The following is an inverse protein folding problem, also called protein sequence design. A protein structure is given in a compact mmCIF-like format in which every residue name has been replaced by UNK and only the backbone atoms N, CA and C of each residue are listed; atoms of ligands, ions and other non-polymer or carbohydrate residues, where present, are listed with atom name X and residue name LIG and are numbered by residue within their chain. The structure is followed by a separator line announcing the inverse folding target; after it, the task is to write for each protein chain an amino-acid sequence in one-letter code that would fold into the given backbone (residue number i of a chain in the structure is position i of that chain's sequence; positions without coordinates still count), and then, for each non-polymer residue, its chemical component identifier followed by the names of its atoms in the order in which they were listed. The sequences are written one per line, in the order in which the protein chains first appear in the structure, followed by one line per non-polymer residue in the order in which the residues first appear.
data_IF_231402824557
#
_entry.id   IF_231402824557
#
_cell.length_a   1.000
_cell.length_b   1.000
_cell.length_c   1.000
_cell.angle_alpha   90.00
_cell.angle_beta   90.00
_cell.angle_gamma   90.00
#
_symmetry.space_group_name_H-M   'P 1'
#
loop_
_entity.id
_entity.type
_entity.pdbx_description
1 polymer ?
#
# COMPACT_ATOMS: atom_id res chain seq x y z
N UNK A 1 -14.62 23.93 -18.01
CA UNK A 1 -12.96 23.42 -18.58
C UNK A 1 -11.97 24.46 -17.78
N UNK A 2 -11.36 24.57 -16.80
CA UNK A 2 -9.93 25.52 -16.49
C UNK A 2 -9.22 25.26 -17.75
N UNK A 3 -8.67 26.55 -18.60
CA UNK A 3 -7.57 25.89 -18.95
C UNK A 3 -6.28 25.68 -18.46
N UNK A 4 -5.78 24.70 -18.90
CA UNK A 4 -4.76 23.72 -18.44
C UNK A 4 -3.61 24.07 -18.15
N UNK A 5 -3.27 25.26 -19.18
CA UNK A 5 -1.91 26.29 -19.68
C UNK A 5 -2.10 27.37 -18.08
N UNK A 6 -2.86 27.44 -17.20
CA UNK A 6 -3.52 28.53 -16.10
C UNK A 6 -2.80 28.03 -15.01
N UNK A 7 -2.52 26.84 -14.53
CA UNK A 7 -2.26 25.82 -13.51
C UNK A 7 -0.72 25.06 -13.88
N UNK A 8 0.59 26.25 -13.66
CA UNK A 8 1.74 25.63 -13.70
C UNK A 8 2.41 24.76 -12.51
N UNK A 9 2.61 23.63 -12.58
CA UNK A 9 3.39 22.82 -11.93
C UNK A 9 4.73 23.79 -11.73
N UNK A 10 5.41 23.89 -10.55
CA UNK A 10 6.94 24.13 -10.25
C UNK A 10 7.90 22.65 -10.22
N UNK A 11 8.24 22.61 -11.03
CA UNK A 11 9.46 21.64 -11.15
C UNK A 11 10.36 21.61 -10.64
N UNK A 12 11.00 22.73 -10.07
CA UNK A 12 12.10 23.18 -9.37
C UNK A 12 11.76 23.09 -7.52
N UNK A 13 10.61 23.25 -7.33
CA UNK A 13 10.17 22.90 -5.91
C UNK A 13 9.91 21.58 -5.97
N UNK A 14 9.19 20.68 -7.20
CA UNK A 14 9.15 19.08 -6.53
C UNK A 14 10.69 18.53 -6.32
N UNK A 15 11.58 18.79 -7.54
CA UNK A 15 13.04 18.41 -7.21
C UNK A 15 13.45 18.96 -5.85
N UNK A 16 13.15 19.90 -5.11
CA UNK A 16 13.49 20.36 -3.92
C UNK A 16 12.82 19.64 -2.80
N UNK A 17 11.92 19.45 -2.80
CA UNK A 17 10.94 18.36 -1.91
C UNK A 17 11.41 17.11 -2.41
N UNK A 18 11.45 16.59 -3.18
CA UNK A 18 11.86 15.43 -2.88
C UNK A 18 13.21 15.32 -2.50
N UNK A 19 14.65 15.78 -2.83
CA UNK A 19 15.91 15.39 -1.84
C UNK A 19 15.50 15.75 -0.67
N UNK A 20 14.65 16.76 0.20
CA UNK A 20 14.17 16.91 1.42
C UNK A 20 13.87 16.00 2.05
N UNK A 21 12.63 15.78 1.77
CA UNK A 21 11.48 14.61 2.07
C UNK A 21 12.45 12.95 1.99
N UNK A 22 12.99 12.67 0.66
CA UNK A 22 13.56 11.81 0.62
C UNK A 22 14.78 11.00 1.52
N UNK A 23 15.26 12.36 1.78
CA UNK A 23 16.88 11.82 3.00
C UNK A 23 16.13 12.00 4.54
N UNK A 24 14.81 12.02 5.08
CA UNK A 24 14.53 11.76 5.96
C UNK A 24 13.92 10.38 6.15
N UNK A 25 14.77 9.65 7.31
CA UNK A 25 14.31 8.38 7.67
C UNK A 25 13.01 7.92 7.99
N UNK A 26 12.35 7.10 7.56
CA UNK A 26 11.13 6.61 7.88
C UNK A 26 10.72 5.51 7.30
N UNK A 27 11.68 4.55 7.76
CA UNK A 27 10.58 2.53 7.64
C UNK A 27 9.59 2.88 8.48
N UNK A 28 9.13 2.10 8.35
CA UNK A 28 7.32 1.92 8.72
C UNK A 28 7.54 1.08 10.04
N UNK A 29 7.20 1.85 10.90
CA UNK A 29 6.66 2.63 12.59
C UNK A 29 7.87 3.38 13.10
N UNK A 30 8.48 4.20 12.49
CA UNK A 30 9.74 4.73 12.51
C UNK A 30 9.51 6.26 11.68
N UNK A 31 8.19 6.66 11.33
CA UNK A 31 7.84 7.96 10.71
C UNK A 31 8.04 9.11 11.38
N UNK A 32 8.22 9.39 13.11
CA UNK A 32 8.02 10.08 13.59
C UNK A 32 8.44 12.10 12.42
N UNK A 33 9.64 11.65 12.34
CA UNK A 33 10.61 12.66 11.33
C UNK A 33 9.67 13.67 10.53
N UNK A 34 9.64 11.87 9.27
CA UNK A 34 8.41 12.57 8.17
C UNK A 34 6.56 12.83 8.63
N UNK A 35 6.30 12.58 9.28
CA UNK A 35 5.01 13.50 9.86
C UNK A 35 5.02 14.84 10.57
N UNK A 36 6.09 14.89 11.13
CA UNK A 36 6.22 16.06 11.57
C UNK A 36 6.24 17.02 10.54
N UNK A 37 7.24 16.65 9.30
CA UNK A 37 7.60 17.43 8.03
C UNK A 37 6.26 17.95 7.23
N UNK A 38 5.57 16.58 7.16
CA UNK A 38 4.56 16.50 6.75
C UNK A 38 3.30 17.64 7.41
N UNK A 39 3.30 17.84 8.25
CA UNK A 39 2.49 18.21 8.93
C UNK A 39 2.84 20.07 8.56
N UNK A 40 4.10 19.94 8.60
CA UNK A 40 4.42 21.96 8.69
C UNK A 40 4.31 21.70 6.99
N UNK A 41 4.63 21.01 5.90
CA UNK A 41 3.81 21.13 5.01
C UNK A 41 2.69 21.58 4.30
N UNK A 42 1.86 20.89 5.47
CA UNK A 42 0.30 20.72 5.16
C UNK A 42 -0.03 22.32 5.86
N UNK A 43 0.45 22.52 6.63
CA UNK A 43 -0.21 23.77 7.43
C UNK A 43 0.53 25.11 6.44
N UNK A 44 1.65 25.02 5.63
CA UNK A 44 1.90 25.96 4.56
C UNK A 44 0.98 26.05 3.22
N UNK A 45 0.03 24.80 3.03
CA UNK A 45 -1.09 25.22 2.27
C UNK A 45 -2.00 25.43 2.58
N UNK A 46 -2.39 25.52 4.37
CA UNK A 46 -3.62 25.97 4.79
C UNK A 46 -4.38 24.85 5.63
N UNK A 47 -3.30 23.75 5.27
CA UNK A 47 -4.23 22.53 6.21
C UNK A 47 -3.60 22.20 7.44
N UNK A 48 -4.40 22.25 8.49
CA UNK A 48 -4.47 21.96 9.84
C UNK A 48 -4.73 20.45 10.07
N UNK A 49 -3.78 19.85 9.70
CA UNK A 49 -3.64 18.14 9.52
C UNK A 49 -3.28 17.84 11.51
N UNK A 50 -4.60 17.22 11.99
CA UNK A 50 -3.99 16.10 12.65
C UNK A 50 -3.41 15.02 12.68
N UNK A 51 -2.69 14.40 13.77
CA UNK A 51 -2.13 13.37 13.84
C UNK A 51 -3.06 12.77 14.60
N UNK A 52 -3.76 11.39 14.71
CA UNK A 52 -4.61 10.29 15.31
C UNK A 52 -3.61 9.50 16.02
N UNK A 53 -4.79 8.60 16.46
CA UNK A 53 -3.82 7.54 17.91
C UNK A 53 -3.22 6.35 17.45
N UNK A 54 -3.20 6.53 16.02
CA UNK A 54 -2.68 5.13 15.33
C UNK A 54 -1.65 4.44 15.65
N UNK A 55 -0.36 5.58 15.96
CA UNK A 55 0.92 4.86 16.74
C UNK A 55 0.96 4.31 17.98
N UNK A 56 -0.04 4.46 18.85
CA UNK A 56 -0.12 3.59 19.69
C UNK A 56 -0.93 2.44 19.91
N UNK A 57 -1.41 2.21 18.75
CA UNK A 57 -2.39 0.97 18.68
C UNK A 57 -1.39 -0.03 17.47
N UNK A 58 -0.75 0.31 16.95
CA UNK A 58 0.16 -0.13 15.84
C UNK A 58 1.68 -0.64 16.41
N UNK A 59 2.17 0.09 17.41
CA UNK A 59 3.42 0.12 17.85
C UNK A 59 4.16 0.62 17.10
N UNK A 60 4.24 1.57 16.32
CA UNK A 60 4.92 2.77 15.59
C UNK A 60 5.21 4.48 16.51
N UNK A 61 5.92 5.08 16.04
CA UNK A 61 6.12 6.33 16.34
C UNK A 61 5.81 7.48 16.23
N UNK A 62 4.51 6.88 14.87
CA UNK A 62 3.80 8.44 14.84
C UNK A 62 2.67 7.56 13.76
N UNK A 63 1.05 8.65 14.10
CA UNK A 63 -0.12 8.39 13.66
C UNK A 63 -0.14 8.55 12.31
N UNK A 64 -1.28 8.53 11.65
CA UNK A 64 -1.79 8.68 10.46
C UNK A 64 -2.14 10.61 10.76
N UNK A 65 -1.92 11.23 9.53
CA UNK A 65 -2.12 12.35 9.33
C UNK A 65 -3.82 12.71 8.43
N UNK A 66 -4.29 13.64 9.30
CA UNK A 66 -5.56 14.26 8.29
C UNK A 66 -5.97 15.66 8.30
N UNK A 67 -6.18 15.73 7.45
CA UNK A 67 -6.71 16.97 7.31
C UNK A 67 -7.91 17.84 6.06
N UNK A 68 -8.21 19.07 6.22
CA UNK A 68 -9.20 19.16 4.82
C UNK A 68 -8.67 20.44 4.78
N UNK A 69 -8.62 20.98 3.50
CA UNK A 69 -9.08 22.32 2.82
C UNK A 69 -9.76 22.70 2.35
N UNK A 70 -10.74 23.80 2.40
CA UNK A 70 -11.96 24.40 1.56
C UNK A 70 -11.78 25.19 0.66
N UNK A 71 -12.15 24.43 -0.66
CA UNK A 71 -12.04 24.91 -2.09
C UNK A 71 -12.60 26.23 -2.43
N UNK A 72 -13.84 26.24 -2.29
CA UNK A 72 -15.04 27.25 -2.71
C UNK A 72 -15.70 26.59 -3.81
N UNK A 73 -15.43 25.29 -4.21
CA UNK A 73 -16.56 24.85 -5.07
C UNK A 73 -17.68 24.16 -4.03
N UNK A 74 -19.03 23.86 -4.95
CA UNK A 74 -20.17 23.50 -4.18
C UNK A 74 -19.68 21.65 -4.35
N UNK A 75 -20.45 20.85 -3.67
CA UNK A 75 -20.06 19.44 -3.62
C UNK A 75 -19.73 18.50 -2.58
N UNK A 76 -19.44 17.31 -2.77
CA UNK A 76 -18.72 16.65 -1.91
C UNK A 76 -17.35 16.89 -2.06
N UNK A 77 -16.26 16.86 -0.75
CA UNK A 77 -14.42 16.59 -0.60
C UNK A 77 -14.54 15.56 -1.39
N UNK A 78 -13.10 15.89 -2.00
CA UNK A 78 -12.42 14.50 -2.77
C UNK A 78 -11.27 14.23 -1.50
N UNK A 79 -11.17 13.04 -1.63
CA UNK A 79 -9.92 12.63 -0.96
C UNK A 79 -8.52 12.12 -1.37
N UNK A 80 -7.62 12.92 -1.20
CA UNK A 80 -5.89 12.51 -1.61
C UNK A 80 -5.40 11.57 -0.78
N UNK A 81 -4.34 10.70 -0.79
CA UNK A 81 -3.94 9.81 0.00
C UNK A 81 -2.88 9.39 -0.97
N UNK A 82 -1.23 8.94 0.16
CA UNK A 82 -0.58 8.53 0.33
C UNK A 82 0.33 8.32 1.61
N UNK A 83 1.18 7.44 1.74
CA UNK A 83 1.72 6.80 3.01
C UNK A 83 3.15 7.81 3.03
N UNK A 84 3.51 7.20 4.32
CA UNK A 84 4.84 8.26 4.98
C UNK A 84 6.23 7.26 4.93
N UNK A 85 5.51 6.26 5.60
CA UNK A 85 6.69 5.21 5.28
C UNK A 85 7.01 4.48 4.53
N UNK A 86 8.25 3.73 4.31
CA UNK A 86 8.77 3.50 3.26
C UNK A 86 9.54 1.89 4.12
N UNK A 87 10.40 0.95 2.85
CA UNK A 87 10.71 0.03 3.33
C UNK A 87 11.77 -0.23 3.70
N UNK A 88 12.16 -1.10 4.59
CA UNK A 88 13.86 -1.46 4.89
C UNK A 88 15.10 -2.21 3.78
N UNK A 89 15.90 -1.91 3.30
CA UNK A 89 17.11 -1.11 4.07
C UNK A 89 16.74 0.44 3.87
N UNK A 90 16.06 1.58 4.15
CA UNK A 90 15.61 3.19 3.98
C UNK A 90 16.28 3.99 4.75
N UNK A 91 17.31 3.73 6.30
CA UNK A 91 17.79 4.51 6.64
C UNK A 91 19.01 5.33 6.33
N UNK A 92 19.09 6.55 6.40
CA UNK A 92 20.32 7.20 5.47
C UNK A 92 20.18 7.18 4.22
N UNK A 93 19.04 7.29 3.33
CA UNK A 93 18.66 7.65 2.08
C UNK A 93 19.11 8.89 1.77
N UNK A 94 19.86 9.03 0.30
CA UNK A 94 20.66 9.84 -0.51
C UNK A 94 20.27 9.79 -2.14
N UNK A 95 19.41 10.52 -2.21
CA UNK A 95 18.70 10.68 -3.66
C UNK A 95 19.53 11.37 -4.57
N UNK A 96 19.85 10.76 -5.44
CA UNK A 96 21.01 10.99 -6.59
C UNK A 96 20.21 11.62 -8.06
N UNK A 97 20.28 12.87 -8.25
CA UNK A 97 19.15 13.51 -9.52
C UNK A 97 20.41 13.07 -10.54
N UNK A 98 19.66 12.58 -11.93
CA UNK A 98 20.15 13.03 -13.07
C UNK A 98 19.66 13.58 -13.89
N UNK A 99 20.85 14.20 -14.94
CA UNK A 99 19.82 14.84 -16.36
C UNK A 99 18.73 14.77 -16.89
N UNK A 100 18.73 13.84 -17.60
CA UNK A 100 17.57 13.43 -17.98
C UNK A 100 16.12 13.21 -17.15
N UNK A 101 16.02 13.85 -15.69
CA UNK A 101 15.21 13.31 -15.06
C UNK A 101 14.86 12.20 -13.92
N UNK A 102 16.02 11.42 -13.82
CA UNK A 102 15.63 10.15 -13.04
C UNK A 102 16.49 10.70 -11.61
N UNK A 103 15.56 9.76 -10.84
CA UNK A 103 16.59 10.29 -9.45
C UNK A 103 16.12 8.79 -8.84
N UNK A 104 17.74 8.31 -8.42
CA UNK A 104 17.95 7.66 -7.90
C UNK A 104 18.50 7.31 -6.39
N UNK A 105 18.30 6.05 -5.90
CA UNK A 105 19.08 5.74 -4.47
C UNK A 105 20.88 5.71 -4.99
N UNK A 106 21.43 5.56 -3.64
CA UNK A 106 23.16 5.46 -3.87
C UNK A 106 23.09 4.31 -4.41
N UNK A 107 22.07 3.68 -4.38
CA UNK A 107 22.52 1.90 -4.34
C UNK A 107 22.69 1.11 -2.94
N UNK A 108 22.97 2.35 -2.05
CA UNK A 108 22.98 1.26 0.03
C UNK A 108 21.30 1.23 0.53
N UNK A 109 20.40 2.15 -0.02
CA UNK A 109 19.51 1.89 0.50
C UNK A 109 18.08 1.90 -0.33
N UNK A 110 16.94 2.02 -0.53
CA UNK A 110 15.58 2.26 -0.75
C UNK A 110 15.82 3.43 -1.50
N UNK A 111 15.41 4.31 -2.49
CA UNK A 111 14.87 5.38 -2.67
C UNK A 111 13.79 6.45 -1.69
N UNK A 112 12.51 5.27 -1.67
CA UNK A 112 11.73 5.85 -1.00
C UNK A 112 10.70 6.87 -1.55
N UNK A 113 10.99 6.53 -3.30
CA UNK A 113 9.69 6.88 -4.27
C UNK A 113 7.98 6.54 -4.14
N UNK A 114 8.65 5.15 -3.07
CA UNK A 114 7.61 4.59 -2.85
C UNK A 114 7.23 5.05 -1.18
N UNK A 115 6.57 6.02 -0.94
CA UNK A 115 5.04 6.88 -1.74
C UNK A 115 5.91 8.53 -1.73
N UNK A 116 6.78 8.55 -1.82
CA UNK A 116 7.19 10.41 -1.91
C UNK A 116 6.74 10.86 -3.27
N UNK A 117 6.84 10.05 -4.18
CA UNK A 117 6.05 10.56 -5.58
C UNK A 117 4.77 10.99 -6.01
N UNK A 118 3.87 10.11 -4.46
CA UNK A 118 2.31 10.51 -4.63
C UNK A 118 2.37 11.63 -3.91
N UNK A 119 2.64 11.92 -2.50
CA UNK A 119 2.79 12.61 -1.45
C UNK A 119 3.33 14.09 -2.00
N UNK A 120 4.52 14.04 -3.09
CA UNK A 120 4.56 15.09 -3.33
C UNK A 120 3.70 15.69 -4.49
N UNK A 121 3.06 14.95 -5.09
CA UNK A 121 2.41 15.23 -6.49
C UNK A 121 0.74 15.90 -6.02
N UNK A 122 0.91 15.56 -4.74
CA UNK A 122 -0.77 15.78 -4.10
C UNK A 122 0.04 17.25 -3.13
N UNK A 123 0.82 17.59 -3.08
CA UNK A 123 1.28 18.61 -2.46
C UNK A 123 1.36 20.27 -3.01
N UNK A 124 1.81 19.49 -4.31
CA UNK A 124 2.45 20.29 -5.38
C UNK A 124 1.10 20.98 -5.77
N UNK A 125 0.11 19.89 -6.26
CA UNK A 125 -1.18 19.99 -7.27
C UNK A 125 -1.69 20.97 -6.52
N UNK A 126 -1.43 20.49 -5.35
CA UNK A 126 -2.68 21.85 -4.21
C UNK A 126 -2.33 23.08 -4.38
N UNK A 127 -0.99 23.23 -4.29
CA UNK A 127 -0.35 24.60 -4.52
C UNK A 127 -0.61 25.34 -5.87
N UNK A 128 -0.19 24.47 -6.89
CA UNK A 128 -0.41 25.20 -7.99
C UNK A 128 -1.53 25.53 -8.25
N UNK A 129 -2.94 25.08 -7.85
CA UNK A 129 -4.00 25.52 -7.88
C UNK A 129 -4.23 26.66 -7.06
N UNK A 130 -3.78 26.53 -5.80
CA UNK A 130 -3.83 27.70 -4.77
C UNK A 130 -3.22 29.07 -5.67
N UNK A 131 -1.88 29.04 -6.09
CA UNK A 131 -1.14 29.85 -6.47
C UNK A 131 -1.87 30.52 -7.55
N UNK A 132 -2.48 29.87 -8.57
CA UNK A 132 -3.38 30.39 -9.88
C UNK A 132 -4.58 30.92 -9.28
N UNK A 133 -5.42 30.93 -8.16
CA UNK A 133 -5.86 31.62 -7.51
C UNK A 133 -7.47 30.73 -8.03
N UNK A 134 -7.38 29.76 -8.45
CA UNK A 134 -8.60 28.85 -8.64
C UNK A 134 -9.49 28.40 -8.22
N UNK A 135 -10.92 28.33 -8.27
CA UNK A 135 -11.76 27.70 -7.21
C UNK A 135 -11.18 26.13 -7.40
N UNK A 136 -11.46 25.67 -6.22
CA UNK A 136 -11.03 23.99 -6.19
C UNK A 136 -12.34 23.44 -5.23
N UNK A 137 -12.37 21.87 -5.43
CA UNK A 137 -13.44 21.34 -4.42
C UNK A 137 -12.69 20.78 -2.88
N UNK A 138 -13.85 20.90 -2.01
CA UNK A 138 -13.07 20.84 -0.75
C UNK A 138 -12.41 19.58 -1.05
N UNK A 139 -10.99 19.92 -0.20
CA UNK A 139 -10.07 18.26 -0.29
C UNK A 139 -10.04 17.81 1.53
N UNK A 140 -10.06 16.59 1.64
CA UNK A 140 -9.54 16.14 2.34
C UNK A 140 -8.64 15.05 2.14
N UNK A 141 -7.15 15.18 2.99
CA UNK A 141 -6.06 14.45 3.02
C UNK A 141 -6.20 13.60 3.98
N UNK A 142 -5.65 12.66 3.48
CA UNK A 142 -4.89 11.23 4.84
C UNK A 142 -3.10 10.51 4.34
N UNK A 143 -2.41 11.24 5.03
CA UNK A 143 -1.28 10.46 4.76
C UNK A 143 -1.08 9.12 5.78
N UNK A 144 -1.13 8.45 5.89
CA UNK A 144 -0.67 7.17 6.60
C UNK A 144 0.36 6.61 6.67
N UNK A 145 0.52 6.27 8.02
CA UNK A 145 1.41 5.37 8.81
C UNK A 145 1.67 4.37 8.50
N UNK A 146 2.62 3.39 8.06
CA UNK A 146 3.33 1.96 8.26
C UNK A 146 1.99 1.35 7.24
N UNK A 147 2.23 1.66 6.19
CA UNK A 147 1.52 1.11 4.86
C UNK A 147 1.77 -0.15 4.48
N UNK A 148 3.16 -0.04 4.45
CA UNK A 148 4.36 -0.97 3.44
C UNK A 148 3.78 -2.52 4.36
N UNK A 149 3.63 -2.77 5.92
CA UNK A 149 3.07 -3.42 6.63
C UNK A 149 1.88 -3.91 6.44
N UNK A 150 1.39 -4.41 5.13
CA UNK A 150 0.01 -3.97 5.09
C UNK A 150 -1.30 -2.85 5.65
N UNK A 151 -0.79 -1.62 5.16
CA UNK A 151 -2.17 -0.60 5.71
C UNK A 151 -2.22 -0.64 6.82
N UNK A 152 -1.12 -0.82 7.77
CA UNK A 152 -1.31 -1.12 9.46
C UNK A 152 -1.84 0.37 9.86
N UNK A 153 -1.64 1.90 9.32
CA UNK A 153 -1.92 2.88 9.84
C UNK A 153 -3.43 2.85 9.48
N UNK A 154 -3.71 2.99 8.12
CA UNK A 154 -4.80 3.32 7.97
C UNK A 154 -5.99 2.21 8.36
N UNK A 155 -5.64 0.93 8.35
CA UNK A 155 -6.31 0.20 9.30
C UNK A 155 -7.15 0.51 10.55
N UNK A 156 -6.63 1.50 11.12
CA UNK A 156 -7.03 1.78 12.53
C UNK A 156 -7.21 3.14 12.40
N UNK A 157 -7.43 3.87 11.51
CA UNK A 157 -8.00 5.09 11.15
C UNK A 157 -9.45 5.13 11.68
N UNK A 158 -10.07 5.91 12.04
CA UNK A 158 -11.55 6.40 12.26
C UNK A 158 -12.06 6.88 10.87
N UNK A 159 -12.58 6.38 9.68
CA UNK A 159 -13.04 6.43 8.46
C UNK A 159 -14.18 7.78 8.90
N UNK A 160 -15.33 7.64 10.72
CA UNK A 160 -16.68 8.28 10.59
C UNK A 160 -16.06 9.74 10.45
N UNK A 161 -15.08 10.59 10.71
CA UNK A 161 -14.12 12.13 10.24
C UNK A 161 -14.47 12.38 8.93
N UNK A 162 -14.52 11.28 7.85
CA UNK A 162 -14.47 11.79 6.32
C UNK A 162 -15.75 12.00 5.88
N UNK A 163 -15.87 13.07 4.70
CA UNK A 163 -16.87 13.43 3.99
C UNK A 163 -16.82 13.12 2.62
N UNK A 164 -15.59 13.10 2.02
CA UNK A 164 -15.42 12.73 0.91
C UNK A 164 -16.05 11.00 0.06
N UNK A 165 -16.53 11.36 -0.89
CA UNK A 165 -17.26 9.99 -1.60
C UNK A 165 -16.79 9.18 -2.61
N UNK A 166 -15.42 9.70 -2.74
CA UNK A 166 -14.12 9.29 -3.43
C UNK A 166 -13.18 9.84 -3.17
N UNK A 167 -12.25 9.28 -3.66
CA UNK A 167 -10.64 8.93 -2.75
C UNK A 167 -9.69 8.74 -4.02
N UNK A 168 -8.75 8.78 -4.04
CA UNK A 168 -7.55 8.65 -5.14
C UNK A 168 -6.34 8.53 -3.61
N UNK A 169 -5.54 7.67 -4.22
CA UNK A 169 -4.63 6.84 -3.50
C UNK A 169 -3.35 7.05 -4.60
N UNK A 170 -2.34 7.64 -4.52
CA UNK A 170 -1.27 7.63 -5.25
C UNK A 170 0.08 6.55 -4.95
N UNK A 171 0.01 5.12 -5.65
CA UNK A 171 0.69 4.47 -4.67
C UNK A 171 0.46 3.03 -5.68
N UNK A 172 0.96 3.23 -6.97
CA UNK A 172 1.13 2.83 -8.24
C UNK A 172 2.48 3.09 -8.75
N UNK A 173 3.25 1.94 -9.05
CA UNK A 173 4.45 1.73 -9.89
C UNK A 173 4.02 2.24 -11.49
N UNK A 174 4.93 3.32 -12.04
CA UNK A 174 5.14 3.40 -13.50
C UNK A 174 4.29 4.90 -13.55
N UNK A 175 4.17 5.43 -15.57
CA UNK A 175 4.16 6.73 -15.23
C UNK A 175 2.54 7.03 -15.31
N UNK A 176 2.24 8.08 -14.77
CA UNK A 176 0.88 8.40 -14.71
C UNK A 176 0.19 8.48 -15.92
N UNK A 177 -1.02 8.21 -15.31
CA UNK A 177 -2.56 7.67 -16.62
C UNK A 177 -3.03 6.17 -16.21
N UNK A 178 -2.46 5.99 -15.24
CA UNK A 178 -2.80 4.10 -14.88
C UNK A 178 -3.62 4.37 -13.75
N UNK A 179 -4.43 3.71 -13.19
CA UNK A 179 -5.67 3.68 -12.55
C UNK A 179 -6.11 1.73 -12.29
N UNK A 180 -5.80 1.47 -10.68
CA UNK A 180 -6.24 0.15 -10.38
C UNK A 180 -7.63 0.42 -10.00
N UNK A 181 -8.29 -0.46 -10.65
CA UNK A 181 -9.58 -0.04 -10.18
C UNK A 181 -9.86 -2.25 -9.72
N UNK A 182 -8.60 -2.82 -9.47
CA UNK A 182 -8.96 -4.00 -8.53
C UNK A 182 -8.22 -4.53 -8.04
N UNK A 183 -8.22 -4.59 -6.78
CA UNK A 183 -7.14 -5.18 -5.51
C UNK A 183 -7.49 -6.71 -4.92
N UNK A 184 -6.61 -7.91 -4.41
CA UNK A 184 -7.15 -8.67 -3.93
C UNK A 184 -7.18 -8.21 -2.21
N UNK A 185 -7.66 -9.70 -1.86
CA UNK A 185 -7.66 -9.93 -0.72
C UNK A 185 -6.54 -10.20 -0.36
N UNK A 186 -5.56 -10.04 0.79
CA UNK A 186 -4.61 -10.30 1.04
C UNK A 186 -4.69 -11.18 2.65
N UNK A 187 -4.11 -12.29 2.63
CA UNK A 187 -4.06 -13.07 3.93
C UNK A 187 -2.97 -13.91 4.42
N UNK A 188 -2.23 -13.65 5.76
CA UNK A 188 -1.65 -14.20 6.16
C UNK A 188 -1.73 -15.50 7.02
N UNK A 189 -1.02 -16.64 6.82
CA UNK A 189 -1.08 -17.40 7.88
C UNK A 189 0.54 -18.52 8.24
N UNK A 190 -0.08 -18.61 9.70
CA UNK A 190 1.09 -19.42 10.39
C UNK A 190 0.55 -21.28 10.96
N UNK A 191 1.16 -22.25 10.18
CA UNK A 191 1.15 -23.34 10.94
C UNK A 191 1.63 -23.94 11.49
N UNK A 192 1.97 -24.24 13.35
CA UNK A 192 3.19 -24.72 13.99
C UNK A 192 2.36 -26.02 13.77
N UNK A 193 3.37 -27.18 13.67
CA UNK A 193 3.64 -28.46 13.34
C UNK A 193 3.90 -28.86 14.97
N UNK A 194 3.25 -29.58 15.86
CA UNK A 194 4.50 -29.73 17.16
C UNK A 194 4.01 -31.44 17.10
N UNK A 195 4.86 -31.81 17.14
CA UNK A 195 5.36 -33.18 17.54
C UNK A 195 6.13 -33.52 18.82
N UNK A 196 7.24 -34.45 18.29
CA UNK A 196 7.70 -35.48 19.98
C UNK A 196 9.01 -35.41 19.29
N UNK A 197 9.67 -34.56 20.58
CA UNK A 197 11.21 -35.20 20.97
C UNK A 197 11.91 -36.32 20.77
N UNK A 198 12.58 -36.98 20.32
CA UNK A 198 13.55 -37.90 20.58
C UNK A 198 14.74 -38.51 19.95
N UNK A 199 16.23 -39.26 20.72
CA UNK A 199 17.06 -39.52 20.48
C UNK A 199 17.18 -40.28 19.38
N UNK A 200 17.70 -39.17 17.96
CA UNK A 200 17.69 -39.65 16.62
C UNK A 200 18.68 -40.82 16.22
N UNK A 201 19.73 -41.03 17.26
CA UNK A 201 20.13 -42.38 16.48
C UNK A 201 19.90 -43.38 17.92
N UNK A 202 19.03 -43.34 18.89
CA UNK A 202 18.77 -44.38 20.00
C UNK A 202 17.35 -44.55 19.30
N UNK A 203 16.48 -43.63 19.64
CA UNK A 203 15.03 -44.03 19.86
C UNK A 203 14.16 -43.54 18.87
N UNK A 204 14.64 -42.81 17.72
CA UNK A 204 13.94 -42.51 16.47
C UNK A 204 12.43 -42.63 16.57
N UNK A 205 12.06 -43.88 16.75
CA UNK A 205 10.78 -44.42 16.67
C UNK A 205 9.61 -43.54 17.72
N UNK A 206 10.54 -43.50 18.94
CA UNK A 206 9.56 -42.76 19.71
C UNK A 206 9.22 -41.04 19.76
N UNK A 207 9.84 -40.57 18.83
CA UNK A 207 9.74 -39.39 18.14
C UNK A 207 8.47 -39.35 17.40
N UNK A 208 8.13 -37.81 16.94
CA UNK A 208 6.98 -37.57 15.82
C UNK A 208 7.94 -36.26 15.06
N UNK A 209 8.29 -36.64 13.88
CA UNK A 209 9.07 -35.57 13.26
C UNK A 209 8.32 -34.55 12.91
N UNK A 210 8.13 -33.50 13.19
CA UNK A 210 7.64 -32.29 12.74
C UNK A 210 7.44 -31.41 11.80
N UNK A 211 8.84 -31.78 11.04
CA UNK A 211 10.03 -30.72 10.25
C UNK A 211 9.37 -31.78 8.73
N UNK A 212 9.32 -32.88 8.83
CA UNK A 212 8.84 -34.05 7.95
C UNK A 212 7.18 -33.99 7.85
N UNK A 213 6.46 -33.42 8.77
CA UNK A 213 5.27 -33.74 8.66
C UNK A 213 4.75 -31.91 7.83
N UNK A 214 5.43 -31.14 8.53
CA UNK A 214 5.38 -30.18 7.76
C UNK A 214 5.68 -29.94 6.12
N UNK A 215 6.82 -30.52 5.85
CA UNK A 215 6.85 -30.64 5.09
C UNK A 215 6.25 -31.39 3.43
N UNK A 216 5.53 -32.45 4.18
CA UNK A 216 4.90 -33.44 3.52
C UNK A 216 3.26 -32.50 3.22
N UNK A 217 2.90 -31.39 4.41
CA UNK A 217 1.52 -30.55 3.93
C UNK A 217 1.91 -29.86 2.85
N UNK A 218 3.12 -28.79 2.63
CA UNK A 218 3.51 -28.07 2.04
C UNK A 218 3.77 -29.02 0.27
N UNK A 219 4.44 -29.75 0.51
CA UNK A 219 4.67 -30.46 -1.07
C UNK A 219 3.19 -31.10 -1.40
N UNK A 220 2.26 -31.26 -0.55
CA UNK A 220 0.56 -31.28 -0.93
C UNK A 220 -0.15 -29.86 -1.61
N UNK A 221 0.31 -29.21 -1.34
CA UNK A 221 -0.22 -27.52 -1.45
C UNK A 221 0.39 -27.58 -2.85
N UNK A 222 -0.82 -26.94 -3.54
CA UNK A 222 -0.56 -26.12 -4.73
C UNK A 222 -0.10 -24.60 -4.87
N UNK A 223 1.22 -24.85 -5.30
CA UNK A 223 1.64 -23.41 -4.43
C UNK A 223 2.14 -22.45 -6.40
N UNK A 224 2.49 -21.12 -5.91
CA UNK A 224 2.15 -20.18 -6.70
C UNK A 224 0.81 -19.61 -7.74
N UNK A 225 0.67 -19.95 -8.51
CA UNK A 225 -1.39 -19.93 -8.85
C UNK A 225 -1.81 -20.93 -8.80
N UNK A 226 -2.86 -20.86 -8.11
CA UNK A 226 -3.99 -21.69 -7.59
C UNK A 226 -5.24 -21.83 -8.53
N UNK A 227 -5.37 -20.75 -8.73
CA UNK A 227 -6.56 -20.39 -10.19
C UNK A 227 -5.97 -18.90 -11.19
N UNK A 228 -6.79 -18.30 -12.01
CA UNK A 228 -6.70 -17.12 -12.20
C UNK A 228 -6.49 -16.09 -11.54
N UNK A 229 -7.41 -16.12 -10.75
CA UNK A 229 -7.60 -15.01 -9.61
C UNK A 229 -6.79 -15.11 -8.25
N UNK A 230 -6.02 -16.28 -7.74
CA UNK A 230 -5.67 -16.62 -6.44
C UNK A 230 -4.36 -16.81 -6.52
N UNK A 231 -3.55 -16.76 -5.79
CA UNK A 231 -2.21 -17.26 -5.65
C UNK A 231 -1.88 -17.32 -4.13
N UNK A 232 -0.86 -18.45 -3.71
CA UNK A 232 -0.85 -19.36 -2.94
C UNK A 232 0.50 -19.18 -2.27
N UNK A 233 1.09 -19.10 -1.43
CA UNK A 233 2.88 -18.80 -0.73
C UNK A 233 2.85 -19.64 0.26
N UNK A 234 4.18 -20.21 0.42
CA UNK A 234 4.75 -20.63 1.89
C UNK A 234 6.14 -19.82 1.63
N UNK A 235 6.35 -19.14 1.97
CA UNK A 235 7.53 -18.08 2.66
C UNK A 235 8.58 -18.55 3.14
N UNK A 236 8.15 -19.05 4.50
CA UNK A 236 8.82 -19.05 5.35
C UNK A 236 9.04 -20.42 6.17
N UNK A 237 9.62 -21.00 6.41
CA UNK A 237 9.94 -22.83 7.45
C UNK A 237 11.04 -22.29 8.25
N UNK A 238 10.56 -23.22 9.82
CA UNK A 238 12.22 -22.89 10.53
C UNK A 238 11.41 -24.31 11.61
N UNK A 239 12.68 -24.86 11.66
CA UNK A 239 12.40 -26.03 12.77
C UNK A 239 13.36 -27.05 13.12
N UNK A 240 13.25 -27.41 14.21
CA UNK A 240 14.22 -28.31 15.10
C UNK A 240 15.36 -27.08 15.53
N UNK A 241 16.47 -27.86 16.57
CA UNK A 241 17.14 -26.83 17.68
C UNK A 241 18.55 -27.67 17.32
N UNK A 242 18.42 -29.25 16.88
CA UNK A 242 19.73 -29.81 16.86
C UNK A 242 19.55 -30.87 15.93
N UNK A 243 20.77 -31.87 15.58
CA UNK A 243 20.86 -32.35 14.44
C UNK A 243 20.62 -33.91 14.59
N UNK A 244 20.94 -33.80 16.20
CA UNK A 244 20.87 -35.09 16.81
C UNK A 244 19.42 -35.76 17.63
N UNK A 245 18.51 -34.94 17.54
CA UNK A 245 17.46 -34.73 18.32
C UNK A 245 16.08 -35.20 16.71
N UNK A 246 15.08 -35.81 16.85
CA UNK A 246 14.09 -35.59 16.01
C UNK A 246 13.30 -34.29 16.59
N UNK A 247 12.78 -33.13 15.42
CA UNK A 247 12.28 -32.39 15.69
C UNK A 247 10.60 -31.76 16.46
N UNK A 248 10.51 -31.27 17.51
CA UNK A 248 9.37 -31.33 17.91
C UNK A 248 8.69 -30.16 17.20
N UNK A 249 9.05 -29.36 17.01
CA UNK A 249 8.77 -28.39 16.67
C UNK A 249 8.69 -28.08 15.16
N UNK A 250 8.12 -27.02 14.28
CA UNK A 250 8.53 -26.82 12.61
C UNK A 250 7.18 -25.54 12.48
N UNK A 251 7.58 -24.67 12.37
CA UNK A 251 6.55 -23.33 11.65
C UNK A 251 6.52 -22.92 10.32
N UNK A 252 5.78 -22.43 9.65
CA UNK A 252 5.59 -22.19 8.48
C UNK A 252 4.36 -21.14 8.24
N UNK A 253 5.03 -20.21 7.47
CA UNK A 253 4.44 -19.38 7.52
C UNK A 253 3.89 -18.58 5.72
N UNK A 254 2.91 -18.37 5.55
CA UNK A 254 2.62 -18.39 4.09
C UNK A 254 1.52 -17.06 3.74
N UNK A 255 1.10 -16.74 2.79
CA UNK A 255 0.63 -15.82 1.98
C UNK A 255 -0.72 -16.01 1.10
N UNK A 256 -1.89 -15.75 0.83
CA UNK A 256 -3.16 -15.77 0.11
C UNK A 256 -3.30 -14.41 -0.50
N UNK A 257 -3.21 -14.82 -1.50
CA UNK A 257 -4.01 -13.44 -2.44
C UNK A 257 -5.17 -13.99 -3.47
N UNK A 258 -6.16 -12.98 -3.66
CA UNK A 258 -7.23 -13.54 -4.48
C UNK A 258 -7.88 -11.94 -4.55
N UNK A 259 -8.53 -11.92 -5.83
CA UNK A 259 -9.77 -11.11 -6.03
C UNK A 259 -11.33 -11.44 -5.68
N UNK A 260 -11.18 -12.56 -5.38
CA UNK A 260 -12.06 -12.66 -4.30
C UNK A 260 -11.85 -13.01 -3.23
N UNK A 261 -12.40 -12.26 -2.06
CA UNK A 261 -12.82 -12.42 -0.70
C UNK A 261 -12.44 -14.19 -0.65
N UNK A 262 -14.31 -14.60 -0.48
CA UNK A 262 -14.67 -15.81 -0.91
C UNK A 262 -13.07 -17.02 -1.19
N UNK A 263 -13.40 -16.48 -2.23
CA UNK A 263 -11.92 -17.82 -2.85
C UNK A 263 -10.45 -18.16 -1.73
N UNK A 264 -10.52 -16.07 -1.37
CA UNK A 264 -9.25 -16.54 -0.18
C UNK A 264 -9.61 -17.61 0.64
N UNK A 265 -10.62 -17.33 1.20
CA UNK A 265 -11.31 -18.02 2.65
C UNK A 265 -11.44 -19.26 1.98
N UNK A 266 -11.72 -19.83 1.05
CA UNK A 266 -12.04 -21.06 0.73
C UNK A 266 -10.68 -21.74 0.89
N UNK A 267 -9.56 -20.95 -0.09
CA UNK A 267 -8.00 -21.40 0.02
C UNK A 267 -7.70 -21.39 1.21
N UNK A 268 -7.96 -20.82 2.11
CA UNK A 268 -7.26 -20.70 3.91
C UNK A 268 -7.82 -21.66 4.12
N UNK A 269 -8.99 -22.13 4.30
CA UNK A 269 -9.65 -23.64 4.71
C UNK A 269 -8.97 -25.12 3.72
N UNK A 270 -8.66 -24.60 2.77
CA UNK A 270 -8.19 -25.87 1.95
C UNK A 270 -6.78 -26.43 2.58
N UNK A 271 -5.98 -24.70 2.50
CA UNK A 271 -4.30 -24.85 3.06
C UNK A 271 -4.69 -25.82 4.43
N UNK A 272 -5.19 -25.47 5.85
CA UNK A 272 -5.60 -25.91 7.05
C UNK A 272 -5.94 -27.61 6.77
N UNK A 273 -7.10 -27.81 6.09
CA UNK A 273 -7.40 -29.08 5.95
C UNK A 273 -6.11 -30.19 5.06
N UNK A 274 -5.28 -29.73 4.30
CA UNK A 274 -4.01 -30.35 4.09
C UNK A 274 -3.17 -30.56 5.46
N UNK A 275 -2.71 -29.23 6.45
CA UNK A 275 -2.07 -29.22 7.14
C UNK A 275 -2.61 -30.07 8.67
N UNK A 276 -3.93 -30.36 8.74
CA UNK A 276 -4.55 -31.37 9.58
C UNK A 276 -4.26 -32.46 9.25
N UNK A 277 -5.01 -32.90 8.06
CA UNK A 277 -4.63 -34.02 7.32
C UNK A 277 -2.94 -34.78 7.91
N UNK A 278 -1.76 -34.51 7.26
CA UNK A 278 -0.54 -34.27 7.79
C UNK A 278 -0.40 -34.76 8.98
N UNK A 279 -1.03 -34.30 9.90
CA UNK A 279 -0.55 -34.02 11.41
C UNK A 279 -1.71 -35.16 11.86
N UNK A 280 -2.37 -35.25 11.82
CA UNK A 280 -3.34 -36.46 12.35
C UNK A 280 -2.66 -38.06 11.39
N UNK A 281 -2.06 -38.09 10.24
CA UNK A 281 -1.31 -39.02 9.98
C UNK A 281 -0.05 -39.54 10.64
N UNK A 282 0.73 -38.10 10.95
CA UNK A 282 2.04 -38.34 12.10
C UNK A 282 1.74 -38.51 13.35
N UNK A 283 0.45 -38.69 13.76
CA UNK A 283 0.33 -38.43 15.19
C UNK A 283 0.77 -37.22 15.98
N UNK A 284 0.94 -36.27 15.24
CA UNK A 284 1.61 -34.44 15.67
C UNK A 284 0.28 -33.96 16.02
N UNK A 285 0.15 -32.40 16.72
CA UNK A 285 -0.45 -31.38 17.01
C UNK A 285 -0.42 -30.43 15.45
N UNK A 286 -1.49 -29.65 15.26
CA UNK A 286 -1.14 -28.31 14.85
C UNK A 286 -1.77 -27.29 15.42
N UNK A 287 -1.00 -25.94 15.32
CA UNK A 287 -1.55 -24.84 15.95
C UNK A 287 -1.71 -23.79 14.38
N UNK A 288 -3.04 -23.83 14.32
CA UNK A 288 -3.41 -22.23 12.85
C UNK A 288 -3.85 -21.13 13.14
N UNK A 289 -2.90 -20.54 12.64
CA UNK A 289 -3.41 -19.34 12.99
C UNK A 289 -3.60 -18.67 11.38
N UNK A 290 -4.38 -17.50 11.23
CA UNK A 290 -4.46 -16.21 10.38
C UNK A 290 -4.80 -14.81 10.44
N UNK A 291 -4.59 -13.93 9.96
CA UNK A 291 -4.83 -12.67 9.78
C UNK A 291 -5.34 -12.05 8.22
N UNK A 292 -6.08 -11.47 7.97
CA UNK A 292 -6.63 -10.81 7.20
C UNK A 292 -6.33 -9.70 7.54
N UNK A 293 -5.38 -9.30 5.97
CA UNK A 293 -4.88 -7.55 6.13
C UNK A 293 -5.59 -6.73 5.51
N UNK A 294 -6.40 -7.14 4.41
CA UNK A 294 -6.88 -6.23 3.21
C UNK A 294 -7.90 -7.19 2.66
N UNK A 295 -9.46 -6.85 2.11
CA UNK A 295 -10.19 -7.47 1.42
C UNK A 295 -9.62 -6.70 0.51
N UNK A 296 -10.76 -7.91 -0.61
CA UNK A 296 -10.36 -7.28 -2.47
C UNK A 296 -11.92 -6.35 -2.67
N UNK A 297 -11.34 -5.42 -3.84
CA UNK A 297 -12.10 -4.45 -4.30
C UNK A 297 -12.19 -4.83 -5.83
N UNK A 298 -13.41 -4.59 -6.42
CA UNK A 298 -14.13 -4.13 -7.72
C UNK A 298 -14.46 -3.25 -7.93
N UNK A 299 -14.22 -1.98 -8.79
CA UNK A 299 -14.62 -1.15 -9.35
C UNK A 299 -14.96 -1.10 -11.11
N UNK A 300 -16.20 -1.06 -11.67
CA UNK A 300 -16.09 -0.96 -13.01
C UNK A 300 -15.63 0.51 -13.04
N UNK A 301 -15.07 0.58 -14.83
CA UNK A 301 -14.38 1.62 -15.35
C UNK A 301 -15.69 2.10 -15.22
N UNK A 302 -16.85 2.76 -15.12
CA UNK A 302 -18.10 3.67 -15.02
C UNK A 302 -18.37 4.02 -13.87
N UNK A 303 -17.44 3.81 -12.86
CA UNK A 303 -17.87 4.39 -11.41
C UNK A 303 -17.00 5.95 -11.64
N UNK A 304 -17.76 6.63 -10.66
CA UNK A 304 -17.85 8.29 -11.14
C UNK A 304 -16.44 8.62 -10.45
N UNK A 305 -15.79 8.06 -9.54
CA UNK A 305 -13.96 7.76 -9.30
C UNK A 305 -12.90 7.56 -10.34
N UNK A 306 -13.88 6.74 -11.50
CA UNK A 306 -12.86 6.00 -12.32
C UNK A 306 -12.90 7.30 -14.05
N UNK A 307 -14.26 7.47 -13.56
CA UNK A 307 -14.82 8.46 -14.90
C UNK A 307 -14.17 9.90 -14.60
N UNK A 308 -13.65 10.47 -13.48
CA UNK A 308 -13.57 11.52 -12.88
C UNK A 308 -11.38 11.60 -13.61
N UNK A 309 -11.34 10.44 -13.03
CA UNK A 309 -9.55 10.33 -13.47
C UNK A 309 -9.32 10.12 -14.62
N UNK A 310 -10.36 9.44 -15.27
CA UNK A 310 -10.26 9.25 -16.95
C UNK A 310 -10.16 10.54 -18.12
N UNK A 311 -11.21 11.73 -17.29
CA UNK A 311 -11.48 12.78 -17.64
C UNK A 311 -10.34 13.71 -17.19
N UNK A 312 -9.45 13.72 -16.39
CA UNK A 312 -8.15 14.78 -15.76
C UNK A 312 -7.45 13.76 -16.72
N UNK A 313 -7.43 12.59 -16.96
CA UNK A 313 -5.97 12.35 -17.65
C UNK A 313 -5.77 13.15 -19.28
N UNK A 314 -7.67 13.07 -20.22
CA UNK A 314 -7.80 13.68 -21.10
C UNK A 314 -7.63 15.27 -21.65
N UNK A 315 -7.75 15.59 -20.57
CA UNK A 315 -7.33 17.26 -20.64
C UNK A 315 -6.29 17.47 -20.51
N UNK A 316 -5.21 16.67 -19.59
CA UNK A 316 -3.98 16.64 -19.96
C UNK A 316 -3.33 15.76 -21.34
N UNK A 317 -3.90 15.08 -21.90
CA UNK A 317 -3.38 14.65 -22.94
C UNK A 317 -2.66 13.39 -22.80
N UNK A 318 -3.22 12.56 -21.44
CA UNK A 318 -2.65 11.25 -20.88
C UNK A 318 -3.80 10.07 -21.70
N UNK A 319 -2.98 9.16 -22.12
CA UNK A 319 -4.64 8.47 -22.68
C UNK A 319 -4.61 7.35 -20.74
N UNK A 320 -5.84 7.42 -20.28
CA UNK A 320 -6.25 7.03 -19.11
C UNK A 320 -6.21 5.19 -19.32
N UNK A 321 -5.61 4.53 -18.44
CA UNK A 321 -5.72 3.22 -18.50
C UNK A 321 -6.17 2.99 -17.18
N UNK A 322 -7.43 1.42 -17.30
CA UNK A 322 -7.48 0.49 -15.81
C UNK A 322 -7.02 -0.73 -16.10
N UNK A 323 -6.68 -0.99 -14.70
CA UNK A 323 -5.29 -2.41 -14.73
C UNK A 323 -5.78 -2.92 -13.05
N UNK A 324 -5.68 -4.15 -13.13
CA UNK A 324 -6.10 -4.79 -11.57
C UNK A 324 -4.37 -4.82 -11.07
N UNK A 325 -4.24 -5.12 -9.90
CA UNK A 325 -3.04 -5.47 -9.06
C UNK A 325 -2.93 -6.45 -7.94
N UNK A 326 -1.78 -7.77 -7.76
CA UNK A 326 -2.12 -8.36 -6.89
C UNK A 326 -1.30 -7.76 -5.63
N UNK A 327 -0.69 -6.53 -5.60
CA UNK A 327 -0.41 -6.11 -4.40
C UNK A 327 -2.18 -5.46 -3.33
N UNK A 328 -1.68 -4.95 -2.31
CA UNK A 328 -2.54 -4.00 -1.50
C UNK A 328 -2.36 -2.72 -1.52
N UNK A 329 -3.19 -1.81 -1.13
CA UNK A 329 -2.54 -0.44 -0.78
C UNK A 329 -3.98 -0.11 0.46
N UNK A 330 -3.88 1.52 0.92
CA UNK A 330 -4.67 2.46 1.43
C UNK A 330 -6.05 1.84 0.57
N UNK A 331 -5.74 1.80 -0.63
CA UNK A 331 -7.09 1.83 -1.68
C UNK A 331 -8.04 1.02 -1.21
N UNK A 332 -7.90 -0.41 -0.99
CA UNK A 332 -8.61 -1.55 0.14
C UNK A 332 -9.36 -1.02 1.36
N UNK A 333 -8.52 -0.75 2.14
CA UNK A 333 -9.12 0.12 2.89
C UNK A 333 -9.83 1.09 3.07
N UNK A 334 -9.85 2.40 2.11
CA UNK A 334 -11.43 3.30 1.22
C UNK A 334 -12.61 2.41 1.35
N UNK A 335 -11.71 1.55 0.36
CA UNK A 335 -13.14 0.65 -0.38
C UNK A 335 -13.77 -0.24 0.94
N UNK A 336 -13.43 -0.79 1.52
CA UNK A 336 -13.84 -1.23 2.50
C UNK A 336 -14.80 -0.05 3.89
N UNK A 337 -14.25 1.06 3.97
CA UNK A 337 -15.13 2.05 4.71
C UNK A 337 -16.31 2.45 3.43
N UNK A 338 -16.22 2.31 2.64
CA UNK A 338 -17.66 2.56 1.62
C UNK A 338 -16.83 3.82 0.94
N UNK A 339 -15.73 3.78 0.53
CA UNK A 339 -15.40 5.40 -0.15
C UNK A 339 -14.47 4.74 -1.57
N UNK A 340 -15.31 4.82 -2.40
CA UNK A 340 -15.16 4.56 -3.86
C UNK A 340 -13.39 5.00 -4.37
N UNK A 341 -12.04 4.16 -4.29
CA UNK A 341 -11.14 4.35 -4.57
C UNK A 341 -10.69 3.99 -5.68
N UNK A 342 -9.91 4.89 -6.63
CA UNK A 342 -9.21 4.43 -7.66
C UNK A 342 -7.60 4.66 -7.08
N UNK A 343 -6.66 3.96 -7.19
CA UNK A 343 -4.98 3.53 -7.02
C UNK A 343 -4.25 3.80 -8.42
N UNK A 344 -3.56 5.48 -8.11
CA UNK A 344 -2.97 5.91 -9.08
C UNK A 344 -1.98 5.82 -9.27
N UNK A 345 -0.84 5.50 -10.49
CA UNK A 345 0.45 5.58 -10.58
C UNK A 345 0.77 6.55 -10.41
N UNK A 346 1.71 7.25 -10.13
CA UNK A 346 2.56 8.64 -9.51
C UNK A 346 3.97 8.61 -9.76
N UNK A 347 4.86 7.75 -11.09
CA UNK A 347 6.55 8.04 -11.38
C UNK A 347 7.48 7.35 -10.35
N UNK A 348 6.63 6.06 -9.86
CA UNK A 348 7.75 5.44 -8.61
C UNK A 348 8.31 3.92 -10.18
N UNK A 349 9.07 2.96 -9.53
CA UNK A 349 9.56 2.32 -10.32
C UNK A 349 10.82 1.64 -9.45
N UNK A 350 10.63 0.17 -9.93
CA UNK A 350 11.73 -0.92 -9.49
C UNK A 350 11.66 -0.48 -7.88
N UNK A 351 10.76 -0.16 -7.23
CA UNK A 351 9.86 -0.21 -5.48
C UNK A 351 10.48 -1.36 -4.79
N UNK A 352 10.43 -1.18 -3.51
CA UNK A 352 10.85 -2.29 -2.83
C UNK A 352 12.33 -3.02 -2.99
N UNK A 353 13.15 -1.97 -3.71
CA UNK A 353 14.34 -2.28 -3.96
C UNK A 353 15.51 -1.05 -3.85
N UNK A 354 16.72 -1.70 -3.72
CA UNK A 354 18.06 -0.50 -4.16
C UNK A 354 17.96 0.48 -5.37
N UNK A 355 17.30 -0.63 -6.50
CA UNK A 355 17.69 -0.03 -7.73
C UNK A 355 16.12 0.88 -7.77
N UNK A 356 15.53 1.26 -6.82
CA UNK A 356 14.14 2.23 -7.03
C UNK A 356 14.76 3.63 -7.61
N UNK A 357 13.95 4.24 -8.32
CA UNK A 357 13.64 5.37 -8.92
C UNK A 357 12.75 5.94 -9.21
N UNK A 358 12.43 7.15 -9.20
CA UNK A 358 11.62 7.84 -9.70
C UNK A 358 11.95 8.53 -11.17
N UNK A 359 10.88 9.38 -11.58
CA UNK A 359 10.70 10.49 -12.74
C UNK A 359 10.54 11.80 -12.35
N UNK A 360 10.78 13.09 -12.54
CA UNK A 360 10.46 14.07 -12.32
C UNK A 360 9.43 14.72 -12.76
N UNK A 361 9.78 14.20 -14.35
CA UNK A 361 8.66 14.80 -15.33
C UNK A 361 7.17 13.54 -14.84
N UNK A 362 7.50 12.99 -14.48
CA UNK A 362 5.92 11.80 -13.75
C UNK A 362 5.27 12.43 -12.57
N UNK A 363 6.03 12.84 -11.83
CA UNK A 363 6.00 13.75 -10.43
C UNK A 363 4.88 14.53 -10.65
N UNK A 364 5.81 15.71 -12.11
CA UNK A 364 5.06 16.92 -12.39
C UNK A 364 3.35 16.80 -12.99
N UNK A 365 3.41 15.29 -13.54
CA UNK A 365 2.45 15.14 -14.56
C UNK A 365 1.39 14.67 -13.52
N UNK A 366 1.63 14.00 -12.04
CA UNK A 366 0.98 13.61 -11.13
C UNK A 366 0.40 14.70 -10.55
N UNK A 367 1.14 16.06 -10.04
CA UNK A 367 0.52 17.32 -9.57
C UNK A 367 -0.07 17.82 -10.58
N UNK A 368 0.06 17.79 -11.81
CA UNK A 368 -0.98 18.17 -12.82
C UNK A 368 -2.29 17.58 -12.81
N UNK A 369 -1.99 15.94 -13.22
CA UNK A 369 -3.37 15.14 -12.53
C UNK A 369 -4.25 15.54 -11.41
N UNK A 370 -3.42 15.28 -10.05
CA UNK A 370 -4.19 16.04 -8.55
C UNK A 370 -4.68 17.46 -8.79
N UNK A 371 -4.08 18.66 -9.82
CA UNK A 371 -4.82 19.76 -9.72
C UNK A 371 -6.21 19.13 -10.89
N UNK A 372 -5.84 19.04 -11.88
CA UNK A 372 -7.30 18.35 -12.58
C UNK A 372 -8.52 17.83 -11.79
N UNK A 373 -8.20 17.20 -10.98
CA UNK A 373 -8.91 16.35 -10.04
C UNK A 373 -9.92 17.21 -9.42
N UNK A 374 -8.86 17.86 -8.34
CA UNK A 374 -9.87 19.01 -7.56
C UNK A 374 -10.33 20.25 -7.66
N UNK A 375 -10.30 20.42 -9.30
CA UNK A 375 -10.98 21.92 -10.06
C UNK A 375 -11.93 21.51 -10.83
N UNK A 376 -12.23 19.65 -11.31
CA UNK A 376 -12.97 19.08 -11.68
C UNK A 376 -14.85 19.66 -11.21
N UNK A 377 -15.73 19.95 -11.96
CA UNK A 377 -16.91 20.11 -11.39
C UNK A 377 -17.54 18.71 -11.14
N UNK A 378 -18.33 18.56 -10.12
CA UNK A 378 -18.95 17.70 -10.26
C UNK A 378 -20.28 18.48 -11.01
N UNK A 379 -20.61 17.27 -11.98
CA UNK A 379 -21.95 17.42 -12.85
C UNK A 379 -23.16 17.46 -11.54
N UNK A 380 -24.24 17.86 -11.00
CA UNK A 380 -25.51 17.42 -10.26
C UNK A 380 -25.98 16.03 -11.15
N UNK A 381 -25.65 15.64 -10.11
CA UNK A 381 -26.62 14.30 -10.31
C UNK A 381 -28.02 14.10 -10.13
N UNK A 382 -28.16 14.11 -11.96
CA UNK A 382 -29.47 13.49 -12.24
C UNK A 382 -30.43 12.71 -11.18
N UNK A 383 -30.56 12.77 -10.45
CA UNK A 383 -32.00 12.90 -9.50
C UNK A 383 -32.72 11.25 -10.16
#
# INVERSE_FOLDING_TARGET
MVDPDRIQVNEARIRAEFDELARIDSESFGERQMADRLKEKLAELGIQAKEDDTAEKIGGNAGNLFGTLKGGMSGTPILLSGHMDTVAPGIGKKPVFHEDGTITSDGTTVLGADDLTGVIAILEGIRAVQEAGIPHRDIEILFAAAEEPFTRGSSEFDFSQMKAKESYVLDVTGPVGTAILQAPTILSFEAAVKGRAAHAGFEPEKGIHAIQTAARAIAALKLGHVDEETTLNVGLISGGSVVNAVPELCTCRGEIRSYSHEKAMETLEDVRAVFETAVKEAGAELSFTHRLHVKAFHLEPDAPVAVHFAEACRTLGIEPKFGSTFGGSDGNTMMQHGIPCAVLSCGMYDVHSVREYAKVGDIVNGARLIAELITQGQEASIE
#
